data_IF_380844052018
#
_entry.id   IF_380844052018
#
_cell.length_a   1.000
_cell.length_b   1.000
_cell.length_c   1.000
_cell.angle_alpha   90.00
_cell.angle_beta   90.00
_cell.angle_gamma   90.00
#
_symmetry.space_group_name_H-M   'P 1'
#
loop_
_entity.id
_entity.type
_entity.pdbx_description
1 polymer ?
#
# COMPACT_ATOMS: atom_id res chain seq x y z
N UNK A 1 -21.18 -44.33 -2.98
CA UNK A 1 -22.01 -43.58 -1.93
C UNK A 1 -21.08 -42.81 -1.26
N UNK A 2 -20.42 -41.05 -1.83
CA UNK A 2 -19.77 -40.89 -1.03
C UNK A 2 -21.17 -39.49 0.19
N UNK A 3 -20.88 -39.52 1.40
CA UNK A 3 -21.50 -38.63 2.19
C UNK A 3 -21.19 -37.49 2.32
N UNK A 4 -21.67 -36.36 1.54
CA UNK A 4 -21.54 -35.09 2.13
C UNK A 4 -22.09 -34.38 3.26
N UNK A 5 -20.96 -34.56 4.16
CA UNK A 5 -21.80 -33.82 5.21
C UNK A 5 -21.13 -31.95 5.14
N UNK A 6 -22.81 -31.79 5.43
CA UNK A 6 -22.90 -30.28 5.27
C UNK A 6 -22.19 -29.44 6.72
N UNK A 7 -21.13 -28.94 6.18
CA UNK A 7 -21.10 -27.73 7.12
C UNK A 7 -21.46 -26.84 7.78
N UNK A 8 -22.40 -26.29 8.42
CA UNK A 8 -23.61 -25.52 8.78
C UNK A 8 -22.43 -24.73 9.68
N UNK A 9 -21.96 -23.26 8.82
CA UNK A 9 -21.32 -21.87 8.83
C UNK A 9 -22.48 -21.04 9.83
N UNK A 10 -22.34 -20.65 11.35
CA UNK A 10 -22.67 -20.49 12.08
C UNK A 10 -22.16 -18.64 11.95
N UNK A 11 -22.36 -17.47 11.51
CA UNK A 11 -22.20 -16.59 11.79
C UNK A 11 -22.72 -15.92 13.26
N UNK A 12 -21.62 -15.60 13.60
CA UNK A 12 -22.12 -14.40 14.78
C UNK A 12 -22.02 -12.94 14.29
N UNK A 13 -22.94 -12.42 13.98
CA UNK A 13 -23.69 -10.60 14.00
C UNK A 13 -23.55 -10.24 15.03
N UNK A 14 -21.80 -9.59 15.38
CA UNK A 14 -21.63 -9.05 16.74
C UNK A 14 -22.74 -8.19 16.69
N UNK A 15 -23.95 -7.45 16.60
CA UNK A 15 -24.42 -5.65 16.85
C UNK A 15 -23.53 -5.15 18.03
N UNK A 16 -22.75 -4.51 17.19
CA UNK A 16 -22.20 -3.49 18.12
C UNK A 16 -23.21 -2.69 18.16
N UNK A 17 -23.96 -1.76 19.35
CA UNK A 17 -24.76 -0.74 19.35
C UNK A 17 -24.10 0.12 19.40
N UNK A 18 -23.66 0.98 18.72
CA UNK A 18 -23.26 2.64 18.73
C UNK A 18 -24.27 2.81 19.41
N UNK A 19 -23.87 3.67 20.12
CA UNK A 19 -25.14 4.92 20.83
C UNK A 19 -24.94 6.19 20.05
N UNK A 20 -26.20 5.79 19.47
CA UNK A 20 -26.52 7.56 18.06
C UNK A 20 -26.37 8.79 19.72
N UNK A 21 -25.33 9.27 19.13
CA UNK A 21 -25.67 10.72 19.85
C UNK A 21 -26.67 11.36 18.96
N UNK A 22 -27.34 12.15 19.58
CA UNK A 22 -28.63 12.89 19.00
C UNK A 22 -28.08 13.86 17.91
N UNK A 23 -27.55 14.07 16.94
CA UNK A 23 -26.93 15.38 16.10
C UNK A 23 -28.19 16.78 15.79
N UNK A 24 -27.77 17.66 16.12
CA UNK A 24 -28.81 18.94 15.75
C UNK A 24 -28.37 19.14 14.27
N UNK A 25 -27.50 18.86 13.96
CA UNK A 25 -27.24 19.59 12.43
C UNK A 25 -27.16 18.33 11.40
N UNK A 26 -27.87 18.46 10.23
CA UNK A 26 -28.16 17.54 9.00
C UNK A 26 -27.07 16.90 8.66
N UNK A 27 -26.55 15.76 8.10
CA UNK A 27 -25.56 15.27 8.10
C UNK A 27 -25.26 15.97 6.61
N UNK A 28 -23.89 16.28 6.32
CA UNK A 28 -23.25 16.52 4.88
C UNK A 28 -23.49 15.56 3.62
N UNK A 29 -23.49 14.23 3.89
CA UNK A 29 -24.24 13.77 2.96
C UNK A 29 -24.54 12.18 3.65
N UNK A 30 -25.31 11.78 3.03
CA UNK A 30 -25.84 10.20 3.73
C UNK A 30 -25.65 9.31 2.80
N UNK A 31 -25.86 7.58 2.65
CA UNK A 31 -26.04 6.52 1.99
C UNK A 31 -26.34 5.27 2.97
N UNK A 32 -27.43 4.74 2.15
CA UNK A 32 -27.55 3.50 3.07
C UNK A 32 -27.14 1.86 2.18
N UNK A 33 -26.42 1.59 3.06
CA UNK A 33 -25.52 0.25 2.29
C UNK A 33 -26.15 -1.29 3.29
N UNK A 34 -26.67 -1.97 2.83
CA UNK A 34 -27.26 -3.20 3.38
C UNK A 34 -28.43 -3.34 4.68
N UNK A 35 -28.79 -1.73 4.82
CA UNK A 35 -29.95 -1.78 5.47
C UNK A 35 -29.01 -0.36 6.64
N UNK A 36 -27.77 -0.54 6.35
CA UNK A 36 -27.01 0.33 7.32
C UNK A 36 -26.84 1.88 6.70
N UNK A 37 -26.94 2.87 7.49
CA UNK A 37 -26.80 4.13 7.31
C UNK A 37 -25.68 4.69 8.12
N UNK A 38 -25.23 5.23 6.64
CA UNK A 38 -23.68 5.79 6.72
C UNK A 38 -23.59 7.24 6.45
N UNK A 39 -23.17 8.58 7.36
CA UNK A 39 -23.20 9.69 7.33
C UNK A 39 -21.65 10.31 7.49
N UNK A 40 -21.65 11.10 6.18
CA UNK A 40 -20.23 12.35 6.38
C UNK A 40 -20.88 13.77 7.19
N UNK A 41 -20.34 14.29 8.29
CA UNK A 41 -20.70 15.16 8.70
C UNK A 41 -19.34 16.31 8.75
N UNK A 42 -18.13 16.02 8.49
CA UNK A 42 -17.01 16.63 7.69
C UNK A 42 -15.85 16.41 8.76
N UNK A 43 -14.93 16.96 8.34
CA UNK A 43 -13.45 16.39 9.05
C UNK A 43 -13.38 15.71 9.97
N UNK A 44 -13.60 14.76 10.81
CA UNK A 44 -13.01 14.71 12.17
C UNK A 44 -11.75 14.52 12.88
N UNK A 45 -10.78 14.71 11.66
CA UNK A 45 -9.48 14.40 11.88
C UNK A 45 -8.33 13.97 10.27
N UNK A 46 -7.09 14.95 10.73
CA UNK A 46 -6.40 14.85 10.23
C UNK A 46 -5.14 14.55 10.36
N UNK A 47 -3.83 14.66 9.87
CA UNK A 47 -2.39 14.56 10.31
C UNK A 47 -1.39 14.31 9.03
N UNK A 48 -0.47 15.33 9.26
CA UNK A 48 0.94 15.38 7.71
C UNK A 48 1.98 15.02 8.58
N UNK A 49 2.97 14.10 8.21
CA UNK A 49 4.07 14.31 7.79
C UNK A 49 5.05 15.36 6.94
N UNK A 50 5.74 15.90 7.83
CA UNK A 50 6.89 17.07 7.14
C UNK A 50 7.12 16.79 5.66
N UNK A 51 7.06 17.29 5.21
CA UNK A 51 7.88 17.50 3.61
C UNK A 51 9.02 17.18 3.37
N UNK A 52 10.04 17.72 4.31
CA UNK A 52 11.31 17.40 4.73
C UNK A 52 11.65 16.50 5.29
N UNK A 53 10.57 15.53 5.87
CA UNK A 53 11.15 14.07 6.53
C UNK A 53 11.92 13.38 5.68
N UNK A 54 12.59 12.09 6.02
CA UNK A 54 13.32 11.33 5.83
C UNK A 54 13.29 10.25 6.53
N UNK A 55 13.30 9.02 5.41
CA UNK A 55 13.53 7.64 6.20
C UNK A 55 14.36 7.27 6.37
N UNK A 56 15.14 6.38 7.00
CA UNK A 56 16.67 6.01 7.33
C UNK A 56 17.45 5.56 6.40
N UNK A 57 16.60 5.43 4.96
CA UNK A 57 18.04 5.63 3.81
C UNK A 57 18.45 7.10 3.68
N UNK A 58 17.74 8.38 4.07
CA UNK A 58 17.77 9.73 3.55
C UNK A 58 17.01 10.07 2.61
N UNK A 59 15.78 8.97 1.99
CA UNK A 59 14.71 9.46 1.20
C UNK A 59 13.78 10.25 1.66
N UNK A 60 12.76 10.63 0.77
CA UNK A 60 11.75 11.90 1.48
C UNK A 60 10.98 10.17 1.46
N UNK A 61 10.11 10.59 2.70
CA UNK A 61 8.68 10.21 3.11
C UNK A 61 7.47 10.14 2.42
N UNK A 62 7.03 9.31 1.41
CA UNK A 62 6.18 9.97 0.66
C UNK A 62 5.01 8.26 1.07
N UNK A 63 3.36 8.95 0.93
CA UNK A 63 2.23 7.87 0.93
C UNK A 63 1.65 8.18 -0.30
N UNK A 64 1.08 7.35 -1.08
CA UNK A 64 0.28 8.02 -1.94
C UNK A 64 -0.69 6.61 -2.45
N UNK A 65 0.28 5.92 -2.72
CA UNK A 65 -0.77 4.39 -3.71
C UNK A 65 -1.98 3.88 -2.92
N UNK A 66 -1.47 3.37 -1.58
CA UNK A 66 -1.94 2.51 -0.37
C UNK A 66 -1.47 2.41 0.84
N UNK A 67 -2.44 2.26 1.32
CA UNK A 67 -2.17 2.12 3.06
C UNK A 67 -2.89 0.62 3.34
N UNK A 68 -2.45 0.28 4.74
CA UNK A 68 -2.56 -0.58 5.34
C UNK A 68 -2.98 -0.64 7.18
N UNK A 69 -3.96 -0.45 7.49
CA UNK A 69 -3.24 -0.16 9.36
C UNK A 69 -3.81 -2.03 9.70
N UNK A 70 -2.60 -1.80 10.59
CA UNK A 70 -2.98 -3.38 12.07
C UNK A 70 -3.16 -2.97 12.77
N UNK A 71 -3.35 -3.39 14.34
CA UNK A 71 -3.38 -3.24 15.43
C UNK A 71 -4.13 -2.20 15.94
N UNK A 72 -5.29 -1.92 15.56
CA UNK A 72 -6.41 -0.33 15.89
C UNK A 72 -6.75 -1.01 17.26
N UNK A 73 -6.37 -0.02 18.58
CA UNK A 73 -6.67 -0.41 19.60
C UNK A 73 -7.07 0.74 20.09
N UNK A 74 -8.12 0.80 21.60
CA UNK A 74 -8.13 2.03 21.86
C UNK A 74 -7.32 2.11 22.99
N UNK A 75 -6.55 3.47 23.02
CA UNK A 75 -5.52 3.92 23.95
C UNK A 75 -5.76 5.70 24.69
N UNK A 76 -6.49 5.11 25.61
CA UNK A 76 -7.12 6.60 26.38
C UNK A 76 -7.85 7.41 25.94
N UNK A 77 -8.01 8.55 25.72
CA UNK A 77 -9.13 9.32 25.04
C UNK A 77 -9.32 8.92 23.42
N UNK A 78 -8.10 8.26 22.57
CA UNK A 78 -8.24 8.15 21.12
C UNK A 78 -7.59 6.53 20.96
N UNK A 79 -7.11 6.25 19.40
CA UNK A 79 -6.82 5.23 18.98
C UNK A 79 -5.31 4.84 18.88
N UNK A 80 -4.62 3.64 18.84
CA UNK A 80 -3.39 3.59 18.45
C UNK A 80 -3.68 2.15 17.50
N UNK A 81 -2.20 2.25 16.40
CA UNK A 81 -2.36 1.41 15.65
C UNK A 81 -0.84 1.17 14.57
N UNK A 82 -0.66 0.47 13.85
CA UNK A 82 0.36 0.40 13.08
C UNK A 82 -0.04 0.81 11.79
N UNK A 83 0.87 1.78 10.93
CA UNK A 83 0.67 2.03 9.49
C UNK A 83 1.42 1.74 9.02
N UNK A 84 1.23 0.72 7.73
CA UNK A 84 1.84 0.72 6.40
C UNK A 84 1.31 1.55 5.41
N UNK A 85 2.56 2.59 5.06
CA UNK A 85 2.22 3.58 3.94
C UNK A 85 3.12 3.21 2.72
N UNK A 86 2.47 2.54 1.49
CA UNK A 86 3.02 2.41 0.54
C UNK A 86 3.25 3.80 -0.60
N UNK A 87 4.52 4.29 -0.42
CA UNK A 87 4.51 5.24 -1.95
C UNK A 87 4.19 5.20 -3.65
N UNK A 88 3.76 5.71 -4.14
CA UNK A 88 4.45 5.40 -5.89
C UNK A 88 5.42 5.54 -6.20
N UNK A 89 5.88 4.66 -7.37
CA UNK A 89 7.11 4.78 -7.67
C UNK A 89 8.04 5.89 -8.34
N UNK A 90 7.25 7.25 -8.13
CA UNK A 90 7.81 9.15 -7.84
C UNK A 90 7.40 9.32 -9.00
N UNK A 91 8.48 10.47 -9.53
CA UNK A 91 8.30 11.11 -10.51
C UNK A 91 8.27 10.12 -11.75
N UNK A 92 7.12 10.69 -12.85
CA UNK A 92 7.05 9.86 -13.97
C UNK A 92 6.72 10.89 -15.04
N UNK A 93 6.51 12.28 -14.92
CA UNK A 93 6.12 13.04 -16.00
C UNK A 93 7.07 13.36 -17.18
N UNK A 94 8.26 12.74 -17.28
CA UNK A 94 9.08 13.03 -18.53
C UNK A 94 10.16 11.45 -18.32
N UNK A 95 9.86 10.26 -18.41
CA UNK A 95 10.28 8.94 -17.75
C UNK A 95 10.57 8.68 -16.23
N UNK A 96 10.76 7.72 -15.80
CA UNK A 96 10.99 7.02 -14.87
C UNK A 96 12.03 6.81 -13.63
N UNK A 97 12.35 7.08 -12.54
CA UNK A 97 13.31 6.97 -11.98
C UNK A 97 13.84 5.86 -11.34
N UNK A 98 14.99 5.54 -10.86
CA UNK A 98 15.70 4.31 -10.01
C UNK A 98 15.72 4.02 -9.07
N UNK A 99 13.86 4.61 -8.29
CA UNK A 99 14.03 4.45 -6.58
C UNK A 99 13.74 3.07 -6.37
N UNK A 100 14.52 2.73 -5.28
CA UNK A 100 13.72 1.59 -4.71
C UNK A 100 12.06 1.12 -4.16
N UNK A 101 11.30 -0.02 -4.30
CA UNK A 101 9.95 0.24 -3.99
C UNK A 101 10.32 0.18 -2.24
N UNK A 102 9.46 0.64 -1.84
CA UNK A 102 9.28 0.55 -0.17
C UNK A 102 7.92 0.61 0.41
N UNK A 103 8.12 0.65 1.72
CA UNK A 103 6.93 0.51 2.47
C UNK A 103 7.16 1.26 3.26
N UNK A 104 6.76 2.11 4.02
CA UNK A 104 7.13 3.03 5.46
C UNK A 104 5.50 2.66 6.30
N UNK A 105 6.55 2.31 7.80
CA UNK A 105 5.73 1.67 9.14
C UNK A 105 6.08 3.35 9.87
N UNK A 106 4.49 3.13 10.27
CA UNK A 106 4.34 4.37 11.40
C UNK A 106 3.69 3.28 12.33
N UNK A 107 4.02 4.04 13.66
CA UNK A 107 2.91 4.26 15.02
C UNK A 107 1.61 5.08 14.86
N UNK A 108 0.76 5.34 14.51
CA UNK A 108 -0.10 6.17 14.64
C UNK A 108 -1.30 6.64 15.55
N UNK A 109 -0.85 7.37 16.16
CA UNK A 109 -2.01 8.13 17.37
C UNK A 109 -3.29 8.78 16.59
N UNK A 110 -4.24 8.82 16.53
CA UNK A 110 -5.35 9.00 16.40
C UNK A 110 -6.45 9.87 17.75
N UNK A 111 -6.79 10.55 17.80
CA UNK A 111 -7.86 11.59 18.86
C UNK A 111 -9.01 12.30 18.39
N UNK A 112 -9.73 11.17 18.37
CA UNK A 112 -11.56 11.91 17.94
C UNK A 112 -11.64 13.27 17.97
N UNK A 113 -12.26 13.93 16.73
CA UNK A 113 -13.07 15.22 17.50
C UNK A 113 -14.51 15.30 17.33
N UNK A 114 -15.21 14.78 18.05
CA UNK A 114 -16.64 14.10 17.60
C UNK A 114 -17.65 15.36 16.81
N UNK A 115 -17.18 16.40 17.74
CA UNK A 115 -17.84 18.02 17.81
C UNK A 115 -17.38 18.27 16.31
N UNK A 116 -16.45 17.75 15.34
CA UNK A 116 -15.87 18.26 14.04
C UNK A 116 -17.54 18.37 12.97
N UNK A 117 -17.54 19.64 12.44
CA UNK A 117 -18.12 19.89 11.60
C UNK A 117 -17.55 20.62 9.70
N UNK A 118 -18.62 20.73 8.93
CA UNK A 118 -18.00 21.15 7.91
C UNK A 118 -17.70 22.64 8.19
N UNK A 119 -18.62 23.87 9.12
CA UNK A 119 -18.24 24.85 9.32
C UNK A 119 -17.20 25.05 10.32
N UNK A 120 -16.88 24.00 11.12
CA UNK A 120 -15.70 23.72 12.07
C UNK A 120 -14.95 22.42 12.35
N UNK A 121 -13.89 22.29 11.05
CA UNK A 121 -13.40 20.83 11.11
C UNK A 121 -12.62 21.09 12.23
N UNK A 122 -12.02 19.38 12.49
CA UNK A 122 -11.08 19.00 13.50
C UNK A 122 -9.73 19.73 12.98
N UNK A 123 -9.30 20.36 14.35
CA UNK A 123 -7.39 20.52 13.88
C UNK A 123 -7.01 18.97 13.66
N UNK A 124 -5.33 19.11 12.95
CA UNK A 124 -4.44 18.02 13.47
C UNK A 124 -4.86 17.40 14.75
N UNK A 125 -4.90 15.95 14.14
CA UNK A 125 -5.26 15.11 15.73
C UNK A 125 -5.08 13.80 15.32
N UNK A 126 -4.31 13.11 13.84
CA UNK A 126 -3.87 12.24 13.47
C UNK A 126 -2.31 12.61 13.69
N UNK A 127 -1.55 11.38 14.61
CA UNK A 127 -0.01 11.52 14.45
C UNK A 127 0.60 10.78 14.17
N UNK A 128 1.40 10.76 13.55
CA UNK A 128 2.35 10.26 12.88
C UNK A 128 3.92 9.94 13.33
N UNK A 129 4.06 8.41 13.90
CA UNK A 129 5.61 8.19 14.43
C UNK A 129 6.12 7.26 13.88
N UNK A 130 7.31 8.07 12.71
CA UNK A 130 7.87 6.89 11.86
C UNK A 130 8.78 6.16 12.35
N UNK A 131 8.85 5.29 12.24
CA UNK A 131 9.56 3.75 12.96
C UNK A 131 10.66 2.77 12.05
N UNK A 132 10.12 2.74 10.85
CA UNK A 132 11.11 1.83 9.81
C UNK A 132 10.47 2.33 8.15
N UNK A 133 11.42 2.09 7.30
CA UNK A 133 11.18 1.51 6.22
C UNK A 133 11.75 0.35 5.21
N UNK A 134 10.92 -0.38 4.88
CA UNK A 134 10.91 -1.91 4.92
C UNK A 134 11.11 -1.18 2.36
N UNK A 135 12.46 -1.68 2.32
CA UNK A 135 12.88 -1.66 1.02
C UNK A 135 12.54 -3.09 0.30
N UNK A 136 11.86 -2.73 -0.75
CA UNK A 136 11.50 -4.03 -1.38
C UNK A 136 12.56 -4.64 -2.34
N UNK A 137 12.86 -5.78 -2.56
CA UNK A 137 13.60 -6.71 -3.33
C UNK A 137 13.59 -7.82 -4.44
N UNK A 138 14.02 -8.36 -5.24
CA UNK A 138 13.43 -9.95 -5.93
C UNK A 138 13.91 -11.04 -5.03
N UNK A 139 13.80 -12.06 -5.86
CA UNK A 139 13.90 -13.19 -4.65
C UNK A 139 15.90 -13.54 -4.52
N UNK A 140 16.60 -12.96 -5.62
CA UNK A 140 17.70 -13.30 -5.60
C UNK A 140 18.44 -11.87 -3.90
N UNK A 141 17.48 -11.00 -3.21
CA UNK A 141 17.60 -10.15 -2.79
C UNK A 141 18.25 -8.67 -3.37
N UNK A 142 18.09 -8.49 -4.50
CA UNK A 142 18.42 -7.52 -5.09
C UNK A 142 17.31 -6.44 -4.86
N UNK A 143 17.74 -4.69 -5.02
CA UNK A 143 16.49 -3.87 -5.06
C UNK A 143 15.93 -3.97 -6.11
N UNK A 144 14.72 -3.97 -5.96
CA UNK A 144 13.61 -3.44 -7.32
C UNK A 144 13.94 -2.30 -7.69
N UNK A 145 13.06 -1.83 -8.72
CA UNK A 145 13.14 -0.35 -9.26
C UNK A 145 12.27 0.30 -9.38
N UNK A 146 11.46 1.60 -9.93
CA UNK A 146 10.45 1.96 -9.89
C UNK A 146 10.28 2.25 -11.65
N UNK A 147 11.59 1.86 -12.21
CA UNK A 147 12.13 2.16 -13.91
C UNK A 147 10.61 1.62 -14.89
N UNK A 148 10.20 2.34 -15.51
CA UNK A 148 9.68 1.70 -16.77
C UNK A 148 10.34 0.34 -17.35
N UNK A 149 9.46 -0.70 -17.28
CA UNK A 149 10.25 -2.07 -17.66
C UNK A 149 10.73 -1.47 -19.18
N UNK A 150 11.99 -2.34 -19.72
CA UNK A 150 12.48 -2.07 -20.85
C UNK A 150 11.80 -3.39 -22.13
N UNK A 151 12.11 -3.11 -22.98
CA UNK A 151 12.44 -3.99 -24.38
C UNK A 151 13.45 -5.68 -24.25
N UNK A 152 14.48 -5.19 -23.46
CA UNK A 152 15.30 -6.21 -23.11
C UNK A 152 15.06 -7.63 -22.37
N UNK A 153 13.71 -8.12 -21.91
CA UNK A 153 13.37 -8.69 -21.82
C UNK A 153 13.09 -8.81 -19.68
N UNK A 154 12.32 -10.02 -19.47
CA UNK A 154 11.74 -10.07 -17.79
C UNK A 154 12.98 -10.47 -17.44
N UNK A 155 12.75 -10.85 -16.52
CA UNK A 155 13.96 -11.60 -15.24
C UNK A 155 13.43 -12.66 -14.66
N UNK A 156 13.64 -13.69 -15.06
CA UNK A 156 13.15 -15.06 -14.33
C UNK A 156 14.22 -15.66 -13.02
N UNK A 157 13.01 -16.21 -12.27
CA UNK A 157 13.67 -17.08 -11.02
C UNK A 157 13.21 -18.62 -11.34
N UNK A 158 13.80 -19.56 -10.64
CA UNK A 158 13.01 -20.72 -10.04
C UNK A 158 12.13 -20.17 -9.67
N UNK A 159 11.15 -21.01 -9.99
CA UNK A 159 9.47 -21.20 -9.44
C UNK A 159 8.83 -19.69 -9.07
N UNK A 160 9.05 -18.60 -9.86
CA UNK A 160 8.59 -17.58 -10.33
C UNK A 160 8.56 -17.22 -12.07
N UNK A 161 6.88 -16.80 -12.32
CA UNK A 161 6.99 -16.20 -13.34
C UNK A 161 7.90 -15.43 -13.84
N UNK A 162 8.47 -15.01 -15.66
CA UNK A 162 9.04 -13.89 -15.61
C UNK A 162 8.52 -12.61 -15.49
N UNK A 163 8.93 -12.06 -14.73
CA UNK A 163 8.70 -10.32 -13.98
C UNK A 163 9.25 -9.57 -15.00
N UNK A 164 8.20 -8.14 -15.66
CA UNK A 164 8.94 -7.60 -15.78
C UNK A 164 10.59 -6.47 -15.02
N UNK A 165 11.07 -6.41 -16.22
CA UNK A 165 12.75 -5.59 -15.74
C UNK A 165 12.95 -4.26 -16.29
N UNK A 166 13.66 -3.79 -15.91
CA UNK A 166 14.75 -2.85 -16.49
C UNK A 166 15.95 -3.04 -16.47
N UNK A 167 16.76 -2.38 -17.03
CA UNK A 167 18.18 -2.30 -17.42
C UNK A 167 18.61 -0.36 -17.07
N UNK A 168 19.64 -0.73 -16.66
CA UNK A 168 19.96 1.24 -16.53
C UNK A 168 21.35 0.55 -16.07
N UNK A 169 22.16 2.28 -16.87
CA UNK A 169 23.59 1.97 -17.12
C UNK A 169 24.43 2.62 -15.62
N UNK A 170 25.25 2.64 -15.11
CA UNK A 170 26.13 3.39 -13.89
C UNK A 170 25.47 3.21 -12.80
N UNK A 171 25.16 4.28 -12.02
CA UNK A 171 24.89 3.35 -10.53
C UNK A 171 22.99 4.27 -11.36
N UNK A 172 22.62 4.01 -12.45
CA UNK A 172 20.78 4.80 -12.59
C UNK A 172 20.47 5.84 -12.17
N UNK A 173 21.15 6.89 -11.63
CA UNK A 173 20.95 8.08 -11.76
C UNK A 173 22.34 9.19 -12.14
N UNK A 174 22.54 8.48 -13.29
CA UNK A 174 23.54 9.54 -14.39
C UNK A 174 24.69 9.69 -13.55
N UNK A 175 25.32 9.08 -12.52
CA UNK A 175 26.70 8.88 -11.91
C UNK A 175 27.29 7.41 -12.67
N UNK A 176 28.50 7.29 -12.07
CA UNK A 176 29.19 5.85 -12.66
C UNK A 176 29.26 4.51 -11.68
N UNK A 177 28.98 3.53 -12.52
CA UNK A 177 29.01 2.72 -11.82
C UNK A 177 28.81 1.46 -13.60
N UNK A 178 28.23 0.20 -12.81
CA UNK A 178 28.36 -0.83 -13.38
C UNK A 178 26.84 -1.54 -13.75
N UNK A 179 26.01 -0.66 -13.82
CA UNK A 179 24.56 -0.60 -14.35
C UNK A 179 23.73 -1.85 -13.96
N UNK A 180 23.07 -2.20 -14.09
CA UNK A 180 21.96 -3.45 -13.63
C UNK A 180 21.03 -3.75 -14.67
N UNK A 181 20.16 -4.82 -14.44
CA UNK A 181 18.55 -5.14 -14.06
C UNK A 181 17.95 -5.83 -13.26
N UNK A 182 16.54 -4.74 -13.00
CA UNK A 182 16.07 -5.06 -12.11
C UNK A 182 14.74 -5.13 -12.34
N UNK A 183 13.87 -6.04 -11.74
CA UNK A 183 12.70 -6.13 -11.49
C UNK A 183 11.94 -5.06 -11.26
N UNK A 184 11.13 -4.51 -12.35
CA UNK A 184 10.12 -3.10 -12.23
C UNK A 184 9.19 -3.28 -10.97
N UNK A 185 8.31 -2.36 -10.75
CA UNK A 185 7.29 -2.46 -9.75
C UNK A 185 7.18 -0.97 -9.88
N UNK A 186 5.55 -0.72 -10.14
CA UNK A 186 4.82 0.52 -10.06
C UNK A 186 3.31 0.19 -9.17
N UNK A 187 3.85 0.38 -7.58
CA UNK A 187 3.49 0.32 -6.67
C UNK A 187 2.18 0.58 -6.06
N UNK A 188 0.82 -0.10 -6.40
CA UNK A 188 -0.62 0.43 -6.44
C UNK A 188 -1.23 0.02 -5.35
N UNK A 189 -1.52 -1.44 -4.82
CA UNK A 189 -2.58 -1.99 -3.38
C UNK A 189 -1.41 -2.50 -2.46
N UNK A 190 -2.22 -2.32 -1.11
CA UNK A 190 -1.02 -3.23 -0.04
C UNK A 190 -2.07 -4.01 0.94
N UNK A 191 -1.94 -4.77 0.61
CA UNK A 191 -2.52 -6.02 2.05
C UNK A 191 -1.45 -6.20 2.78
N UNK A 192 -1.78 -6.40 4.06
CA UNK A 192 -0.75 -6.98 5.09
C UNK A 192 -1.64 -7.88 5.85
N UNK A 193 -1.00 -9.47 6.00
CA UNK A 193 -1.02 -10.44 6.17
C UNK A 193 -0.33 -10.58 7.81
N UNK A 194 -1.11 -11.08 8.75
CA UNK A 194 -1.00 -11.55 10.43
C UNK A 194 0.20 -12.15 10.72
N UNK A 195 1.13 -12.50 9.57
CA UNK A 195 2.43 -12.61 9.84
C UNK A 195 3.57 -11.87 9.56
N UNK A 196 2.96 -10.48 9.17
CA UNK A 196 3.63 -9.03 8.80
C UNK A 196 4.01 -9.18 7.19
N UNK A 197 3.45 -10.72 6.58
CA UNK A 197 4.35 -10.54 4.90
C UNK A 197 2.78 -9.79 4.29
N UNK A 198 3.35 -9.36 3.01
CA UNK A 198 2.10 -8.28 2.57
C UNK A 198 2.23 -9.17 1.00
N UNK A 199 1.32 -8.25 0.37
CA UNK A 199 0.70 -8.41 -0.77
C UNK A 199 0.59 -6.47 -1.80
N UNK A 200 1.39 -6.46 -2.98
CA UNK A 200 1.47 -5.50 -3.61
C UNK A 200 0.77 -6.00 -4.93
N UNK A 201 0.11 -5.04 -5.54
CA UNK A 201 -0.15 -4.79 -7.06
C UNK A 201 0.60 -3.87 -7.55
N UNK A 202 0.56 -4.33 -8.54
CA UNK A 202 2.02 -3.48 -10.13
C UNK A 202 1.24 -2.80 -10.87
N UNK A 203 1.08 -1.78 -11.17
CA UNK A 203 0.67 -1.23 -12.53
C UNK A 203 1.19 -1.95 -13.87
N UNK A 204 2.89 -1.69 -13.96
CA UNK A 204 3.32 -2.01 -14.96
C UNK A 204 2.98 -3.38 -15.77
N UNK A 205 3.33 -4.69 -14.89
CA UNK A 205 2.92 -5.79 -15.63
C UNK A 205 1.52 -6.25 -15.01
N UNK A 206 0.29 -5.81 -14.27
CA UNK A 206 -0.39 -6.18 -13.21
C UNK A 206 -0.29 -7.44 -12.58
N UNK A 207 1.02 -7.55 -11.92
CA UNK A 207 1.15 -8.48 -11.17
C UNK A 207 0.81 -8.29 -9.93
N UNK A 208 0.41 -9.24 -8.87
CA UNK A 208 0.40 -9.79 -7.22
C UNK A 208 1.86 -10.06 -6.71
N UNK A 209 2.17 -9.30 -5.97
CA UNK A 209 3.31 -9.44 -5.40
C UNK A 209 3.36 -10.21 -3.85
N UNK A 210 3.82 -10.99 -3.70
CA UNK A 210 3.87 -11.59 -2.22
C UNK A 210 5.63 -11.03 -1.76
N UNK A 211 5.56 -9.85 -0.83
CA UNK A 211 6.73 -9.96 -0.06
C UNK A 211 7.05 -10.57 1.52
N UNK A 212 7.88 -11.05 2.01
CA UNK A 212 7.91 -11.28 3.53
C UNK A 212 8.10 -10.23 4.31
N UNK A 213 7.86 -10.09 5.37
CA UNK A 213 8.40 -9.26 6.62
C UNK A 213 9.27 -8.24 6.42
N UNK A 214 10.34 -8.75 5.68
CA UNK A 214 11.64 -8.13 5.45
C UNK A 214 11.92 -7.19 4.23
N UNK A 215 10.37 -7.54 3.06
CA UNK A 215 10.38 -7.07 1.73
C UNK A 215 11.32 -7.72 0.33
N UNK A 216 11.36 -9.07 1.04
CA UNK A 216 11.76 -9.99 -0.15
C UNK A 216 10.60 -10.87 -0.84
N UNK A 217 10.66 -10.64 -2.12
CA UNK A 217 9.91 -11.51 -2.73
C UNK A 217 9.48 -13.05 -2.98
N UNK A 218 8.42 -12.76 -2.36
CA UNK A 218 8.40 -14.58 -1.87
C UNK A 218 7.25 -15.60 -2.49
N UNK A 219 6.24 -15.04 -3.21
CA UNK A 219 5.65 -15.25 -4.45
C UNK A 219 4.65 -14.25 -5.37
N UNK A 220 4.88 -14.20 -6.74
CA UNK A 220 4.53 -14.10 -7.52
C UNK A 220 3.44 -14.42 -8.53
N UNK A 221 2.07 -13.91 -8.68
CA UNK A 221 1.20 -14.06 -9.28
C UNK A 221 1.26 -13.07 -10.27
N UNK A 222 1.45 -13.81 -11.80
CA UNK A 222 1.16 -12.86 -13.27
C UNK A 222 -0.23 -13.30 -13.45
N UNK A 223 -0.76 -11.88 -14.15
CA UNK A 223 -2.11 -11.97 -14.15
C UNK A 223 -2.39 -12.78 -16.00
N UNK A 224 -3.46 -13.64 -16.30
CA UNK A 224 -4.09 -13.72 -17.70
C UNK A 224 -3.17 -13.00 -18.64
N UNK A 225 -2.95 -13.76 -19.56
CA UNK A 225 -2.25 -13.34 -20.94
C UNK A 225 -3.16 -12.08 -21.63
N UNK A 226 -4.38 -12.07 -21.65
CA UNK A 226 -5.31 -11.15 -21.58
C UNK A 226 -4.90 -9.45 -21.01
N UNK A 227 -4.12 -9.91 -20.20
CA UNK A 227 -4.23 -8.33 -19.14
C UNK A 227 -2.85 -7.99 -19.18
N UNK A 228 -2.08 -9.00 -20.04
CA UNK A 228 -0.39 -8.33 -20.04
C UNK A 228 -0.13 -6.94 -21.06
N UNK A 229 0.44 -5.92 -20.68
CA UNK A 229 0.57 -4.87 -21.02
C UNK A 229 1.33 -5.60 -22.34
N UNK A 230 0.58 -4.98 -23.56
CA UNK A 230 1.45 -5.11 -24.96
C UNK A 230 2.06 -3.42 -25.80
N UNK A 231 3.39 -3.32 -26.02
CA UNK A 231 3.90 -2.47 -26.32
C UNK A 231 4.47 -2.58 -27.63
N UNK A 232 4.36 -2.00 -29.10
CA UNK A 232 4.80 -2.44 -30.62
C UNK A 232 4.60 -4.29 -30.97
N UNK A 233 3.54 -4.65 -30.17
CA UNK A 233 3.33 -5.86 -30.91
C UNK A 233 3.98 -6.79 -29.83
N UNK A 234 4.58 -6.85 -28.76
CA UNK A 234 5.52 -7.74 -27.68
C UNK A 234 4.71 -7.32 -26.26
N UNK A 235 4.57 -8.48 -25.51
CA UNK A 235 4.20 -8.20 -24.17
C UNK A 235 5.36 -7.45 -23.21
N UNK A 236 5.48 -7.00 -22.28
CA UNK A 236 6.27 -5.98 -21.67
C UNK A 236 6.41 -6.70 -20.40
#
# INVERSE_FOLDING_TARGET
MVSFKQLAVVAFASTAASKSVRRTTPPVASVTCNGQAYTYDGLAGFGSVKSDARDQYGDTISIGSSMAIKDWKKAGKGYKATMYGLPDRGWNTNGTQNTTPRVHIFEITFTPAPDATVAKPAGPNLEFNYKRTILLSGPDGKPMTGLDPDFTGGLGYPGFPTMPAATYPGDGFGGPGTGDKRICLDAEGLVVDDDGSFWISDEYGPFLYRFDKNGKLSTAVQPPDALLPVRGGKVR
#
